data_IF_478657548917
#
_entry.id   IF_478657548917
#
_cell.length_a   1.000
_cell.length_b   1.000
_cell.length_c   1.000
_cell.angle_alpha   90.00
_cell.angle_beta   90.00
_cell.angle_gamma   90.00
#
_symmetry.space_group_name_H-M   'P 1'
#
loop_
_entity.id
_entity.type
_entity.pdbx_description
1 polymer ?
#
# COMPACT_ATOMS: atom_id res chain seq x y z
N UNK A 1 41.74 23.70 44.20
CA UNK A 1 41.55 23.96 42.87
C UNK A 1 40.32 22.54 42.13
N UNK A 2 39.26 23.81 42.10
CA UNK A 2 38.27 23.44 41.27
C UNK A 2 38.00 22.60 39.96
N UNK A 3 37.67 21.15 39.86
CA UNK A 3 37.79 20.18 38.30
C UNK A 3 36.52 21.46 37.06
N UNK A 4 37.28 21.27 36.10
CA UNK A 4 36.69 21.89 34.87
C UNK A 4 35.62 21.26 34.36
N UNK A 5 34.19 21.71 33.67
CA UNK A 5 33.35 21.45 33.30
C UNK A 5 33.46 20.93 32.08
N UNK A 6 33.43 19.52 31.32
CA UNK A 6 33.49 19.39 29.95
C UNK A 6 32.02 19.41 29.47
N UNK A 7 31.55 20.44 28.66
CA UNK A 7 30.57 20.39 27.97
C UNK A 7 30.51 19.69 26.82
N UNK A 8 29.72 18.56 26.50
CA UNK A 8 29.70 17.78 25.33
C UNK A 8 28.53 18.20 24.69
N UNK A 9 28.47 18.83 23.56
CA UNK A 9 27.52 19.52 22.21
C UNK A 9 27.69 17.93 21.61
N UNK A 10 26.06 17.63 21.75
CA UNK A 10 25.85 16.23 20.94
C UNK A 10 25.07 16.92 19.53
N UNK A 11 25.84 16.87 18.51
CA UNK A 11 25.61 17.54 16.80
C UNK A 11 24.40 16.34 16.34
N UNK A 12 23.11 16.47 16.53
CA UNK A 12 22.47 15.61 15.70
C UNK A 12 22.41 15.83 14.37
N UNK A 13 23.21 14.85 13.53
CA UNK A 13 22.98 15.02 11.91
C UNK A 13 21.89 14.29 11.63
N UNK A 14 21.34 15.39 11.45
CA UNK A 14 20.12 15.38 10.37
C UNK A 14 20.18 15.03 8.73
N UNK A 15 20.20 13.33 8.71
CA UNK A 15 20.03 12.17 7.89
C UNK A 15 18.95 13.09 6.98
N UNK A 16 19.21 13.29 5.42
CA UNK A 16 18.34 13.68 4.95
C UNK A 16 17.58 12.59 4.17
N UNK A 17 16.56 11.71 4.22
CA UNK A 17 16.21 10.72 3.35
C UNK A 17 16.03 11.03 1.78
N UNK A 18 16.60 10.23 1.26
CA UNK A 18 16.07 10.63 -0.37
C UNK A 18 14.88 10.84 -1.07
N UNK A 19 14.64 12.09 -1.32
CA UNK A 19 13.30 12.40 -1.37
C UNK A 19 13.11 11.40 -3.21
N UNK A 20 11.76 11.16 -3.52
CA UNK A 20 11.33 10.60 -4.71
C UNK A 20 11.57 12.36 -5.22
N UNK A 21 12.75 12.29 -6.54
CA UNK A 21 12.62 13.19 -6.98
C UNK A 21 11.33 13.59 -7.95
N UNK A 22 10.54 14.89 -8.13
CA UNK A 22 9.46 14.41 -8.77
C UNK A 22 9.86 14.75 -10.41
N UNK A 23 9.57 13.89 -11.01
CA UNK A 23 9.83 14.51 -12.75
C UNK A 23 9.36 16.00 -13.35
N UNK A 24 10.25 16.67 -13.28
CA UNK A 24 9.89 18.04 -13.47
C UNK A 24 9.73 18.16 -14.70
N UNK A 25 8.51 18.51 -15.46
CA UNK A 25 8.46 18.74 -16.83
C UNK A 25 7.35 20.07 -17.31
N UNK A 26 6.97 20.44 -18.16
CA UNK A 26 6.41 21.23 -19.07
C UNK A 26 4.90 20.61 -19.65
N UNK A 27 4.21 20.74 -18.85
CA UNK A 27 2.48 20.62 -19.30
C UNK A 27 2.22 21.51 -20.67
N UNK A 28 2.85 22.32 -21.31
CA UNK A 28 2.15 22.75 -22.25
C UNK A 28 3.35 22.09 -23.34
N UNK A 29 4.54 21.89 -23.27
CA UNK A 29 5.63 21.53 -23.84
C UNK A 29 5.45 20.02 -24.33
N UNK A 30 4.97 19.50 -23.54
CA UNK A 30 4.08 17.64 -23.22
C UNK A 30 3.22 17.72 -24.36
N UNK A 31 2.00 18.56 -23.92
CA UNK A 31 0.73 18.24 -25.12
C UNK A 31 1.07 19.05 -26.35
N UNK A 32 2.34 20.41 -26.36
CA UNK A 32 2.55 20.10 -27.78
C UNK A 32 3.10 18.79 -28.94
N UNK A 33 3.70 18.51 -28.22
CA UNK A 33 4.19 16.80 -28.71
C UNK A 33 3.54 15.23 -28.40
N UNK A 34 2.88 15.38 -27.65
CA UNK A 34 1.66 14.51 -27.33
C UNK A 34 0.97 13.59 -28.52
N UNK A 35 0.77 14.53 -29.70
CA UNK A 35 0.44 14.03 -31.02
C UNK A 35 1.01 12.88 -31.55
N UNK A 36 2.14 12.87 -31.57
CA UNK A 36 3.32 12.00 -31.94
C UNK A 36 2.61 10.54 -31.33
N UNK A 37 2.29 10.54 -30.16
CA UNK A 37 2.24 9.17 -29.74
C UNK A 37 0.37 9.01 -29.72
N UNK A 38 -0.89 9.71 -30.44
CA UNK A 38 -1.55 9.69 -30.38
C UNK A 38 -2.05 8.57 -31.33
N UNK A 39 -1.37 8.32 -32.35
CA UNK A 39 -1.51 7.56 -33.58
C UNK A 39 -1.35 6.34 -32.74
N UNK A 40 -1.19 5.76 -32.17
CA UNK A 40 -0.96 3.97 -31.24
C UNK A 40 -1.88 4.09 -29.48
N UNK A 41 -1.72 5.05 -29.04
CA UNK A 41 -1.67 5.41 -27.97
C UNK A 41 -3.01 6.46 -28.01
N UNK A 42 -4.26 6.75 -28.98
CA UNK A 42 -5.44 7.24 -29.17
C UNK A 42 -5.06 8.86 -28.54
N UNK A 43 -6.07 9.90 -29.17
CA UNK A 43 -5.96 10.71 -29.19
C UNK A 43 -5.54 11.59 -27.74
N UNK A 44 -6.31 10.91 -26.42
CA UNK A 44 -5.81 11.25 -25.48
C UNK A 44 -5.42 10.54 -24.18
N UNK A 45 -4.32 9.79 -25.28
CA UNK A 45 -3.54 8.53 -24.54
C UNK A 45 -4.41 7.21 -23.72
N UNK A 46 -5.76 7.38 -24.49
CA UNK A 46 -6.39 6.21 -24.43
C UNK A 46 -6.24 5.08 -25.35
N UNK A 47 -5.73 3.80 -25.02
CA UNK A 47 -5.12 2.67 -26.17
C UNK A 47 -6.41 3.15 -27.12
N UNK A 48 -6.30 2.17 -28.59
CA UNK A 48 -7.50 1.56 -29.24
C UNK A 48 -7.68 0.52 -29.29
N UNK A 49 -6.81 -0.47 -28.55
CA UNK A 49 -6.38 -2.08 -28.68
C UNK A 49 -5.43 -1.78 -27.46
N UNK A 50 -5.73 -3.77 -26.96
CA UNK A 50 -4.63 -4.12 -25.81
C UNK A 50 -3.10 -3.93 -26.18
N UNK A 51 -2.96 -4.23 -27.46
CA UNK A 51 -1.49 -3.59 -27.83
C UNK A 51 -0.54 -2.42 -27.33
N UNK A 52 -1.61 -1.58 -27.67
CA UNK A 52 -1.46 0.18 -27.24
C UNK A 52 -1.89 0.80 -26.03
N UNK A 53 -1.35 0.24 -24.93
CA UNK A 53 -1.50 0.85 -23.80
C UNK A 53 -2.03 2.20 -23.22
N UNK A 54 -2.76 2.37 -22.46
CA UNK A 54 -3.04 3.89 -21.90
C UNK A 54 -1.78 4.19 -21.33
N UNK A 55 -1.84 5.60 -21.70
CA UNK A 55 -0.57 6.47 -20.70
C UNK A 55 -1.55 7.67 -20.48
N UNK A 56 -2.81 7.87 -20.87
CA UNK A 56 -3.48 8.78 -19.68
C UNK A 56 -3.46 8.56 -18.53
N UNK A 57 -3.21 9.10 -17.25
CA UNK A 57 -3.73 8.91 -15.69
C UNK A 57 -2.77 8.46 -14.80
N UNK A 58 -1.63 7.93 -16.16
CA UNK A 58 -0.66 6.86 -15.42
C UNK A 58 0.22 7.89 -14.53
N UNK A 59 1.26 7.50 -13.87
CA UNK A 59 2.24 8.02 -13.24
C UNK A 59 3.36 8.88 -14.12
N UNK A 60 3.49 9.76 -13.68
CA UNK A 60 4.49 10.77 -14.41
C UNK A 60 6.00 9.88 -14.65
N UNK A 61 6.60 9.50 -13.37
CA UNK A 61 7.52 8.85 -13.19
C UNK A 61 7.51 7.84 -13.95
N UNK A 62 6.67 6.94 -13.46
CA UNK A 62 6.21 5.98 -14.75
C UNK A 62 6.45 5.72 -15.54
N UNK A 63 5.78 6.71 -16.66
CA UNK A 63 5.60 7.42 -18.15
C UNK A 63 7.46 7.71 -17.96
N UNK A 64 7.95 8.39 -17.67
CA UNK A 64 9.51 9.07 -17.70
C UNK A 64 10.48 7.96 -17.81
N UNK A 65 10.05 6.86 -16.52
CA UNK A 65 11.43 5.75 -16.44
C UNK A 65 10.81 5.01 -17.62
N UNK A 66 9.73 4.52 -18.01
CA UNK A 66 9.35 3.65 -19.32
C UNK A 66 10.00 4.03 -20.29
N UNK A 67 9.94 5.17 -21.11
CA UNK A 67 10.78 5.92 -22.22
C UNK A 67 11.96 5.88 -22.13
N UNK A 68 12.59 6.51 -21.10
CA UNK A 68 13.99 6.18 -20.74
C UNK A 68 14.47 4.70 -20.94
N UNK A 69 13.75 3.49 -20.28
CA UNK A 69 13.86 2.21 -20.40
C UNK A 69 13.68 1.80 -22.28
N UNK A 70 12.87 2.13 -22.90
CA UNK A 70 12.45 2.26 -24.45
C UNK A 70 13.93 2.46 -24.91
N UNK A 71 14.20 3.48 -24.60
CA UNK A 71 15.16 4.70 -25.53
C UNK A 71 16.63 3.80 -25.43
N UNK A 72 17.11 3.55 -23.87
CA UNK A 72 18.34 2.78 -23.77
C UNK A 72 18.43 1.11 -23.85
N UNK A 73 17.19 0.63 -24.26
CA UNK A 73 17.13 -0.67 -24.49
C UNK A 73 17.03 -1.26 -23.30
N UNK A 74 16.84 -1.43 -22.06
CA UNK A 74 16.42 -1.89 -21.03
C UNK A 74 14.91 -2.12 -21.07
N UNK A 75 14.00 -1.67 -21.93
CA UNK A 75 12.96 -2.31 -22.33
C UNK A 75 12.51 -2.43 -23.68
N UNK A 76 13.08 -3.88 -23.98
CA UNK A 76 12.46 -4.03 -25.63
C UNK A 76 11.20 -3.89 -26.21
N UNK A 77 11.09 -3.07 -26.79
CA UNK A 77 9.99 -3.24 -28.21
C UNK A 77 10.21 -2.08 -29.02
N UNK A 78 10.51 -2.49 -30.29
CA UNK A 78 11.06 -1.83 -31.36
C UNK A 78 10.19 -0.82 -32.16
N UNK A 79 8.90 -0.62 -31.77
CA UNK A 79 8.81 0.88 -32.19
C UNK A 79 8.41 1.58 -30.80
N UNK A 80 8.19 1.37 -29.82
CA UNK A 80 8.73 2.37 -29.06
C UNK A 80 9.92 2.62 -28.86
N UNK A 81 11.25 1.82 -28.68
CA UNK A 81 12.26 2.12 -28.67
C UNK A 81 12.60 3.24 -29.73
N UNK A 82 12.57 3.21 -30.85
CA UNK A 82 12.32 3.66 -32.24
C UNK A 82 11.60 5.36 -31.99
N UNK A 83 10.30 5.43 -30.88
CA UNK A 83 9.47 6.43 -30.60
C UNK A 83 10.60 7.36 -29.82
N UNK A 84 10.68 6.40 -28.80
CA UNK A 84 11.73 7.33 -27.90
C UNK A 84 13.12 7.71 -27.51
N UNK A 85 13.43 6.58 -28.97
CA UNK A 85 15.09 7.37 -29.54
C UNK A 85 15.02 8.66 -29.70
N UNK A 86 13.95 9.24 -30.66
CA UNK A 86 13.81 10.49 -30.96
C UNK A 86 13.36 11.17 -30.02
N UNK A 87 13.64 10.82 -28.56
CA UNK A 87 12.66 12.08 -27.41
C UNK A 87 14.30 12.61 -26.48
N UNK A 88 14.67 13.93 -26.01
CA UNK A 88 15.23 14.28 -25.03
C UNK A 88 14.50 13.96 -23.59
N UNK A 89 15.38 14.65 -22.69
CA UNK A 89 15.46 13.89 -21.88
C UNK A 89 14.08 14.77 -21.14
N UNK A 90 13.84 16.01 -22.05
CA UNK A 90 13.28 17.14 -21.76
C UNK A 90 11.94 16.89 -22.16
N UNK A 91 11.68 16.38 -23.02
CA UNK A 91 10.63 15.64 -24.13
C UNK A 91 10.19 14.43 -23.31
N UNK A 92 10.86 13.78 -22.32
CA UNK A 92 9.98 12.66 -21.64
C UNK A 92 9.33 12.65 -20.53
N UNK A 93 10.45 14.03 -19.94
CA UNK A 93 9.74 14.65 -18.62
C UNK A 93 8.26 15.53 -18.65
N UNK A 94 8.23 15.93 -20.28
CA UNK A 94 7.08 17.14 -20.56
C UNK A 94 6.05 15.99 -20.84
N UNK A 95 6.38 15.02 -21.51
CA UNK A 95 5.26 14.04 -22.25
C UNK A 95 4.82 13.34 -21.24
N UNK A 96 5.56 12.92 -20.07
CA UNK A 96 5.51 12.21 -18.72
C UNK A 96 4.23 12.99 -17.76
N UNK A 97 4.79 13.86 -17.56
CA UNK A 97 3.84 15.12 -16.77
C UNK A 97 2.50 15.60 -17.42
N UNK A 98 2.28 15.58 -18.86
CA UNK A 98 1.28 15.77 -19.32
C UNK A 98 0.05 14.66 -20.02
N UNK A 99 0.75 13.85 -19.96
CA UNK A 99 0.02 11.96 -19.97
C UNK A 99 -0.52 11.47 -18.78
N UNK A 100 0.20 12.20 -17.59
CA UNK A 100 -0.47 11.80 -16.10
C UNK A 100 -1.57 12.70 -15.98
N UNK A 101 -1.50 13.87 -16.20
CA UNK A 101 -2.79 15.23 -16.02
C UNK A 101 -4.02 14.66 -16.26
N UNK A 102 -3.90 13.44 -18.02
CA UNK A 102 -5.04 13.06 -18.51
C UNK A 102 -5.90 12.27 -17.31
N UNK A 103 -7.40 12.36 -18.05
CA UNK A 103 -8.28 11.15 -16.93
C UNK A 103 -7.97 10.37 -17.59
N UNK A 104 -7.97 8.76 -16.40
CA UNK A 104 -7.69 7.50 -16.46
C UNK A 104 -8.92 6.55 -17.52
N UNK A 105 -8.61 6.12 -18.24
CA UNK A 105 -9.33 5.53 -19.54
C UNK A 105 -10.68 4.75 -18.12
N UNK A 106 -12.08 4.97 -18.46
CA UNK A 106 -12.87 3.97 -17.83
C UNK A 106 -12.45 2.72 -17.81
N UNK A 107 -11.71 1.69 -18.86
CA UNK A 107 -11.24 0.39 -18.68
C UNK A 107 -10.53 0.37 -17.24
N UNK A 108 -9.12 0.96 -16.77
CA UNK A 108 -9.31 0.60 -15.36
C UNK A 108 -9.62 0.92 -14.50
N UNK A 109 -10.98 1.55 -14.31
CA UNK A 109 -12.22 1.83 -13.39
C UNK A 109 -12.77 0.64 -13.12
N UNK A 110 -13.20 -0.08 -14.10
CA UNK A 110 -13.43 -1.57 -14.03
C UNK A 110 -13.14 -2.24 -12.58
N UNK A 111 -12.53 -1.86 -11.66
CA UNK A 111 -12.68 -2.07 -10.73
C UNK A 111 -12.65 -0.93 -9.44
N UNK A 112 -13.38 -0.35 -9.44
CA UNK A 112 -13.85 0.55 -8.59
C UNK A 112 -12.60 0.56 -7.47
N UNK A 113 -11.57 1.11 -7.41
CA UNK A 113 -10.85 1.36 -6.50
C UNK A 113 -11.98 2.70 -5.31
N UNK A 114 -12.50 2.11 -4.36
CA UNK A 114 -13.43 3.65 -3.86
C UNK A 114 -12.56 4.90 -3.96
N UNK A 115 -13.12 5.68 -4.73
CA UNK A 115 -12.93 6.87 -4.55
C UNK A 115 -13.19 6.74 -2.92
N UNK A 116 -12.06 7.66 -2.10
CA UNK A 116 -11.88 7.61 -1.11
C UNK A 116 -13.72 7.96 -0.02
N UNK A 117 -14.06 6.83 0.25
CA UNK A 117 -15.43 7.31 0.58
C UNK A 117 -15.12 8.35 2.20
N UNK A 118 -16.00 8.65 1.84
CA UNK A 118 -16.20 9.00 3.52
C UNK A 118 -15.44 8.15 4.71
N UNK A 119 -14.92 8.06 5.75
CA UNK A 119 -14.39 7.19 6.61
C UNK A 119 -15.69 6.17 6.74
N UNK A 120 -15.46 5.18 6.54
CA UNK A 120 -17.03 3.87 6.45
C UNK A 120 -17.74 4.05 7.63
N UNK A 121 -19.12 4.63 7.61
CA UNK A 121 -19.69 5.36 9.19
C UNK A 121 -20.11 3.79 9.77
N UNK A 122 -20.24 4.21 11.33
CA UNK A 122 -21.36 3.24 12.12
C UNK A 122 -22.36 2.43 11.71
N UNK A 123 -22.96 3.07 10.57
CA UNK A 123 -24.15 2.50 9.74
C UNK A 123 -23.89 1.62 8.91
N UNK A 124 -22.46 1.71 8.00
CA UNK A 124 -21.69 0.46 7.07
C UNK A 124 -21.21 -0.67 7.69
N UNK A 125 -20.94 -0.35 9.07
CA UNK A 125 -20.26 -1.46 9.78
C UNK A 125 -20.71 -1.21 11.55
N UNK A 126 -22.10 -1.46 11.49
CA UNK A 126 -22.60 -1.79 12.98
C UNK A 126 -21.92 -2.53 14.05
N UNK A 127 -20.75 -3.36 13.76
CA UNK A 127 -20.63 -4.36 14.98
C UNK A 127 -18.98 -3.62 14.15
N UNK A 128 -17.69 -3.15 15.57
CA UNK A 128 -16.20 -3.24 15.44
C UNK A 128 -15.76 -4.37 14.29
N UNK A 129 -14.77 -3.76 13.62
CA UNK A 129 -14.18 -4.34 12.63
C UNK A 129 -12.91 -5.10 13.90
N UNK A 130 -12.23 -5.72 13.27
CA UNK A 130 -10.59 -6.41 14.33
C UNK A 130 -9.89 -6.27 13.17
N UNK A 131 -8.70 -5.45 13.48
CA UNK A 131 -7.29 -5.92 12.20
C UNK A 131 -6.24 -5.81 13.06
N UNK A 132 -5.52 -7.08 12.75
CA UNK A 132 -4.72 -7.34 13.79
C UNK A 132 -3.26 -6.62 12.55
N UNK A 133 -2.29 -6.48 13.24
CA UNK A 133 -1.06 -5.42 12.88
C UNK A 133 0.13 -5.72 13.28
N UNK A 134 0.38 -6.70 12.68
CA UNK A 134 1.99 -7.93 11.64
C UNK A 134 2.91 -6.72 12.98
N UNK A 135 2.94 -5.67 12.32
CA UNK A 135 4.86 -4.99 12.88
C UNK A 135 4.50 -4.73 14.13
N UNK A 136 3.25 -3.88 14.63
CA UNK A 136 3.26 -3.25 15.61
C UNK A 136 2.79 -4.28 16.93
N UNK A 137 1.92 -5.20 16.73
CA UNK A 137 2.10 -6.18 17.62
C UNK A 137 0.53 -6.00 18.34
N UNK A 138 -0.55 -4.71 17.56
CA UNK A 138 -1.63 -4.69 18.07
C UNK A 138 -2.65 -5.33 17.37
N UNK A 139 -4.17 -4.78 17.70
CA UNK A 139 -5.19 -5.12 17.18
C UNK A 139 -5.85 -3.57 17.43
N UNK A 140 -6.22 -3.32 15.83
CA UNK A 140 -6.80 -2.28 15.84
C UNK A 140 -8.37 -2.59 15.65
N UNK A 141 -9.22 -1.29 16.31
CA UNK A 141 -10.80 -1.57 15.73
C UNK A 141 -11.05 -0.39 14.28
N UNK A 142 -12.28 -1.00 13.86
CA UNK A 142 -12.95 0.19 12.70
C UNK A 142 -14.25 0.08 13.47
N UNK A 143 -15.40 1.45 13.06
CA UNK A 143 -14.56 2.10 12.83
C UNK A 143 -14.01 3.22 13.98
N UNK A 144 -13.84 2.96 14.74
CA UNK A 144 -13.68 3.64 16.39
C UNK A 144 -12.20 3.87 16.21
N UNK A 145 -11.00 3.23 15.52
CA UNK A 145 -9.89 3.22 15.79
C UNK A 145 -9.14 3.09 17.03
N UNK A 146 -9.72 2.37 17.86
CA UNK A 146 -9.10 1.71 19.09
C UNK A 146 -7.77 1.06 18.84
N UNK A 147 -6.70 0.84 19.92
CA UNK A 147 -5.80 0.14 19.85
C UNK A 147 -5.32 -0.52 20.62
N UNK A 148 -5.18 -2.20 20.49
CA UNK A 148 -5.33 -2.42 21.46
C UNK A 148 -4.01 -3.94 21.59
N UNK A 149 -3.34 -3.35 22.90
CA UNK A 149 -2.24 -4.20 22.68
C UNK A 149 -2.17 -5.91 22.89
N UNK A 150 -1.32 -6.65 22.39
CA UNK A 150 -1.32 -8.15 21.93
C UNK A 150 0.00 -7.95 22.07
N UNK A 151 0.20 -9.68 21.20
CA UNK A 151 1.56 -10.00 21.19
C UNK A 151 2.42 -9.44 20.28
N UNK A 152 3.76 -9.87 19.70
CA UNK A 152 4.51 -9.96 18.57
C UNK A 152 4.10 -10.43 17.49
N UNK A 153 3.97 -9.89 16.05
CA UNK A 153 3.45 -10.56 14.66
C UNK A 153 2.28 -11.31 15.27
N UNK A 154 1.22 -10.30 15.26
CA UNK A 154 -0.28 -10.75 14.95
C UNK A 154 -0.51 -10.96 13.44
N UNK A 155 -1.55 -11.72 13.02
CA UNK A 155 -1.44 -12.05 11.91
C UNK A 155 -3.03 -12.86 11.54
N UNK A 156 -3.62 -13.17 11.76
CA UNK A 156 -5.23 -13.61 11.57
C UNK A 156 -5.80 -13.49 13.23
N UNK A 157 -7.26 -13.35 12.79
CA UNK A 157 -7.94 -13.52 14.11
C UNK A 157 -9.69 -14.14 13.74
N UNK A 158 -10.35 -14.32 14.75
CA UNK A 158 -11.18 -14.81 14.83
C UNK A 158 -12.41 -14.44 15.94
N UNK A 159 -13.41 -14.32 15.87
CA UNK A 159 -14.55 -13.57 16.46
C UNK A 159 -15.08 -14.18 17.08
N UNK A 160 -15.93 -14.15 18.45
CA UNK A 160 -16.71 -15.63 18.58
C UNK A 160 -18.09 -14.92 18.20
N UNK A 161 -19.17 -16.23 17.74
CA UNK A 161 -20.25 -15.73 17.59
C UNK A 161 -21.07 -14.81 17.89
N UNK A 162 -21.27 -14.93 19.20
CA UNK A 162 -21.58 -14.26 20.13
C UNK A 162 -21.38 -12.52 20.04
N UNK A 163 -19.96 -12.53 19.29
CA UNK A 163 -19.26 -11.07 19.29
C UNK A 163 -18.30 -10.74 20.48
N UNK A 164 -18.29 -11.66 21.45
CA UNK A 164 -18.00 -11.42 22.76
C UNK A 164 -16.80 -11.64 23.35
N UNK A 165 -16.25 -12.17 22.15
CA UNK A 165 -14.36 -12.13 22.18
C UNK A 165 -13.77 -12.71 20.55
N UNK A 166 -12.48 -12.06 20.63
CA UNK A 166 -11.58 -11.69 19.56
C UNK A 166 -10.41 -13.01 20.34
N UNK A 167 -10.33 -14.13 18.84
CA UNK A 167 -9.34 -14.66 19.06
C UNK A 167 -7.78 -14.21 18.06
N UNK A 168 -6.82 -13.93 18.50
CA UNK A 168 -5.79 -13.58 17.42
C UNK A 168 -4.18 -14.17 17.45
N UNK A 169 -3.93 -14.93 16.38
CA UNK A 169 -2.24 -15.89 16.19
C UNK A 169 -1.11 -14.64 16.57
N UNK A 170 -0.28 -15.43 17.23
CA UNK A 170 1.36 -14.76 16.68
C UNK A 170 1.73 -15.75 17.18
N UNK A 171 2.66 -15.90 15.75
CA UNK A 171 3.46 -16.96 15.22
C UNK A 171 4.74 -16.89 15.78
N UNK A 172 5.20 -15.76 16.26
CA UNK A 172 6.24 -15.20 16.80
C UNK A 172 6.53 -15.49 17.63
N UNK A 173 5.30 -15.83 18.79
CA UNK A 173 5.35 -15.92 20.12
C UNK A 173 4.66 -17.52 20.76
N UNK A 174 4.11 -18.30 19.98
CA UNK A 174 3.40 -19.46 19.57
C UNK A 174 2.79 -19.49 20.34
N UNK A 175 1.62 -18.49 20.22
CA UNK A 175 0.46 -17.96 21.05
C UNK A 175 -0.80 -17.61 20.44
N UNK A 176 -2.08 -17.96 20.78
CA UNK A 176 -3.56 -17.51 20.88
C UNK A 176 -3.35 -16.32 21.77
N UNK A 177 -3.46 -14.94 21.66
CA UNK A 177 -3.80 -14.05 22.38
C UNK A 177 -5.62 -14.37 22.09
N UNK A 178 -6.84 -13.70 23.78
CA UNK A 178 -7.92 -13.53 23.52
C UNK A 178 -8.23 -12.13 23.92
N UNK A 179 -9.14 -11.58 23.57
CA UNK A 179 -9.56 -10.19 24.01
C UNK A 179 -10.77 -10.19 24.09
N UNK A 180 -11.28 -9.23 25.07
CA UNK A 180 -12.98 -9.14 25.12
C UNK A 180 -12.81 -8.50 24.43
N UNK A 181 -14.29 -8.16 23.21
CA UNK A 181 -14.39 -7.46 22.15
C UNK A 181 -15.08 -6.24 22.78
N UNK A 182 -15.89 -5.88 24.14
CA UNK A 182 -16.30 -4.94 24.67
C UNK A 182 -15.46 -3.54 24.88
N UNK A 183 -14.49 -4.29 25.59
CA UNK A 183 -13.42 -3.38 26.72
C UNK A 183 -11.95 -3.30 25.83
N UNK A 184 -11.61 -4.02 24.53
CA UNK A 184 -10.34 -4.27 23.90
C UNK A 184 -9.30 -4.88 25.30
N UNK A 185 -10.01 -5.49 26.08
CA UNK A 185 -9.01 -6.05 27.58
C UNK A 185 -8.26 -7.60 27.04
N UNK A 186 -6.92 -7.68 27.16
CA UNK A 186 -6.37 -9.07 26.82
C UNK A 186 -6.97 -10.23 27.94
N UNK A 187 -7.69 -11.09 27.78
CA UNK A 187 -8.05 -11.64 28.87
C UNK A 187 -7.07 -13.10 29.05
N UNK A 188 -6.77 -13.38 27.96
CA UNK A 188 -5.34 -14.73 27.74
C UNK A 188 -4.49 -14.77 26.72
N UNK A 189 -3.68 -14.70 26.89
CA UNK A 189 -2.74 -15.67 26.04
C UNK A 189 -2.20 -17.21 26.01
N UNK A 190 -2.62 -18.09 25.41
CA UNK A 190 -2.59 -19.17 25.40
C UNK A 190 -1.44 -19.77 24.41
N UNK A 191 -0.55 -20.77 24.98
CA UNK A 191 0.59 -21.28 24.36
C UNK A 191 -0.31 -22.25 23.69
N UNK A 192 0.16 -22.28 22.23
CA UNK A 192 -0.19 -23.25 21.19
C UNK A 192 0.99 -23.83 20.28
N UNK A 193 1.01 -24.63 19.46
CA UNK A 193 1.88 -25.03 18.90
C UNK A 193 2.93 -24.24 18.04
N UNK A 194 3.67 -24.73 17.45
CA UNK A 194 4.99 -23.66 16.37
C UNK A 194 4.55 -22.93 15.41
N UNK A 195 4.86 -21.57 15.47
CA UNK A 195 4.20 -20.83 14.38
C UNK A 195 2.53 -20.84 13.80
N UNK A 196 1.72 -19.94 14.99
CA UNK A 196 0.29 -20.68 14.65
C UNK A 196 -0.16 -19.41 13.80
N UNK A 197 -1.24 -20.28 12.10
CA UNK A 197 -1.18 -18.97 11.82
C UNK A 197 -2.63 -19.14 11.41
N UNK A 198 -3.59 -19.91 11.18
CA UNK A 198 -5.15 -19.46 11.56
C UNK A 198 -5.62 -20.27 12.28
N UNK A 199 -6.78 -19.19 12.83
CA UNK A 199 -8.09 -19.46 13.61
C UNK A 199 -9.14 -19.01 13.48
N UNK A 200 -9.92 -20.72 13.63
CA UNK A 200 -11.52 -20.45 13.90
C UNK A 200 -12.21 -20.74 14.96
N UNK A 201 -13.14 -20.28 15.19
CA UNK A 201 -14.19 -20.59 16.35
C UNK A 201 -15.30 -21.50 16.06
N UNK A 202 -15.72 -22.35 16.26
CA UNK A 202 -16.96 -22.99 16.30
C UNK A 202 -18.13 -22.33 16.33
N UNK A 203 -19.41 -22.97 16.00
CA UNK A 203 -20.28 -21.79 15.49
C UNK A 203 -21.49 -21.82 16.53
N UNK A 204 -21.08 -22.77 17.86
CA UNK A 204 -21.69 -22.43 19.23
C UNK A 204 -20.74 -21.64 19.95
N UNK A 205 -19.65 -21.03 19.73
CA UNK A 205 -18.34 -20.47 20.41
C UNK A 205 -17.90 -21.44 21.18
N UNK A 206 -18.40 -22.64 21.39
CA UNK A 206 -16.66 -23.75 22.78
C UNK A 206 -15.61 -23.67 22.31
N UNK A 207 -14.98 -23.98 21.07
CA UNK A 207 -14.26 -24.40 20.72
C UNK A 207 -13.53 -23.50 20.20
N UNK A 208 -12.05 -23.25 19.55
CA UNK A 208 -11.33 -22.86 18.60
C UNK A 208 -10.08 -23.36 17.97
N UNK A 209 -9.92 -24.07 16.78
CA UNK A 209 -9.25 -24.80 16.25
C UNK A 209 -7.80 -23.28 15.43
N UNK A 210 -7.00 -23.98 15.96
CA UNK A 210 -5.26 -23.33 15.70
C UNK A 210 -4.75 -24.03 14.55
N UNK A 211 -4.57 -23.50 13.19
CA UNK A 211 -3.49 -24.43 12.15
C UNK A 211 -2.22 -23.45 12.37
N UNK A 212 -1.26 -25.02 12.63
CA UNK A 212 0.33 -24.31 12.85
C UNK A 212 0.90 -24.58 11.74
N UNK A 213 2.18 -23.64 11.04
CA UNK A 213 2.56 -23.93 10.07
C UNK A 213 3.77 -24.89 10.26
N UNK A 214 3.83 -26.06 8.99
CA UNK A 214 4.88 -26.91 9.02
C UNK A 214 4.58 -27.72 9.79
N UNK A 215 3.66 -27.86 10.26
CA UNK A 215 3.45 -29.25 11.33
C UNK A 215 3.04 -30.68 10.63
#
# INVERSE_FOLDING_TARGET
MNQSLLSSVLLLSMAAAPGFAAVNGDLAAGKAKAPMCAGCHGANGIGVSAEFPNLAGQKADYLSKQLHAFRDGSRVEPTMKAMASALSDGDIANLAVYFASLERSPAAVAKAAPTASAKPTAREFPHATFITMKKSGTVETFPDETVWQGGPNMLYDAVTPDGSKLLATSPSSNKVYVFDTASGGQLAAVPVGKAPKGVKVTPDGRFAWVSNQGS
#
